data_IF_960387886566
#
_entry.id   IF_960387886566
#
_cell.length_a   1.000
_cell.length_b   1.000
_cell.length_c   1.000
_cell.angle_alpha   90.00
_cell.angle_beta   90.00
_cell.angle_gamma   90.00
#
_symmetry.space_group_name_H-M   'P 1'
#
loop_
_entity.id
_entity.type
_entity.pdbx_description
1 polymer ?
#
# COMPACT_ATOMS: atom_id res chain seq x y z
N UNK A 1 -10.27 -11.13 27.21
CA UNK A 1 -11.44 -11.90 26.18
C UNK A 1 -12.15 -10.60 25.54
N UNK A 2 -11.77 -9.55 25.33
CA UNK A 2 -12.69 -8.86 24.98
C UNK A 2 -13.47 -9.32 23.46
N UNK A 3 -14.71 -8.99 23.74
CA UNK A 3 -16.10 -9.34 22.65
C UNK A 3 -15.52 -7.88 21.30
N UNK A 4 -15.03 -9.13 20.52
CA UNK A 4 -14.94 -7.68 19.05
C UNK A 4 -16.10 -7.35 18.81
N UNK A 5 -16.52 -6.36 18.79
CA UNK A 5 -17.47 -5.62 18.37
C UNK A 5 -17.80 -5.43 16.99
N UNK A 6 -19.56 -6.07 16.42
CA UNK A 6 -19.12 -5.92 15.03
C UNK A 6 -19.62 -4.16 14.29
N UNK A 7 -19.04 -3.98 13.57
CA UNK A 7 -18.68 -2.71 13.00
C UNK A 7 -20.02 -2.97 11.76
N UNK A 8 -21.31 -1.67 12.36
CA UNK A 8 -22.08 -1.80 10.80
C UNK A 8 -21.42 -0.94 9.80
N UNK A 9 -22.05 -1.49 8.51
CA UNK A 9 -21.49 -1.53 7.10
C UNK A 9 -22.52 -0.03 6.77
N UNK A 10 -20.94 0.86 6.13
CA UNK A 10 -21.48 1.89 5.24
C UNK A 10 -22.12 2.57 4.13
N UNK A 11 -22.48 2.57 3.61
CA UNK A 11 -23.49 2.58 2.15
C UNK A 11 -22.20 3.46 1.15
N UNK A 12 -21.35 2.76 0.19
CA UNK A 12 -20.82 3.42 -0.81
C UNK A 12 -21.66 3.92 -2.09
N UNK A 13 -21.75 5.42 -2.44
CA UNK A 13 -22.41 5.34 -3.83
C UNK A 13 -21.27 5.20 -4.95
N UNK A 14 -21.65 4.36 -5.62
CA UNK A 14 -20.80 4.18 -7.49
C UNK A 14 -20.99 5.24 -8.04
N UNK A 15 -19.99 6.07 -8.26
CA UNK A 15 -20.20 6.98 -9.58
C UNK A 15 -20.20 6.02 -10.29
N UNK A 16 -20.78 6.15 -11.94
CA UNK A 16 -20.91 5.54 -12.92
C UNK A 16 -19.32 5.70 -13.76
N UNK A 17 -18.59 4.57 -13.66
CA UNK A 17 -17.47 5.01 -14.65
C UNK A 17 -17.40 4.01 -15.47
N UNK A 18 -17.51 4.56 -16.51
CA UNK A 18 -16.93 3.36 -18.09
C UNK A 18 -15.95 2.74 -18.10
N UNK A 19 -16.13 1.48 -17.27
CA UNK A 19 -15.18 0.21 -17.32
C UNK A 19 -14.06 -0.15 -18.28
N UNK A 20 -13.01 -0.06 -18.23
CA UNK A 20 -12.43 -0.92 -19.34
C UNK A 20 -12.44 -1.18 -20.77
N UNK A 21 -13.55 -0.70 -21.57
CA UNK A 21 -14.19 -1.59 -22.59
C UNK A 21 -13.32 -1.61 -23.73
N UNK A 22 -12.45 -0.92 -23.11
CA UNK A 22 -11.76 -0.14 -24.75
C UNK A 22 -10.12 0.33 -25.02
N UNK A 23 -9.28 -0.95 -24.47
CA UNK A 23 -7.93 -0.63 -24.18
C UNK A 23 -7.19 0.22 -25.43
N UNK A 24 -6.93 0.77 -25.76
CA UNK A 24 -5.84 1.31 -27.01
C UNK A 24 -4.73 1.78 -26.28
N UNK A 25 -3.88 0.86 -26.31
CA UNK A 25 -2.04 0.95 -26.17
C UNK A 25 -1.86 2.09 -27.03
N UNK A 26 -2.01 3.31 -26.70
CA UNK A 26 -0.83 4.28 -27.11
C UNK A 26 0.53 4.36 -26.21
N UNK A 27 1.67 4.30 -27.34
CA UNK A 27 3.36 4.21 -26.40
C UNK A 27 3.37 5.97 -26.68
N UNK A 28 3.28 6.00 -24.88
CA UNK A 28 2.57 7.22 -24.22
C UNK A 28 4.57 7.12 -24.37
N UNK A 29 5.44 8.22 -24.79
CA UNK A 29 6.43 8.35 -25.05
C UNK A 29 6.50 9.48 -23.52
N UNK A 30 6.87 8.53 -22.59
CA UNK A 30 6.67 8.88 -21.23
C UNK A 30 7.91 9.77 -20.84
N UNK A 31 7.19 10.59 -20.94
CA UNK A 31 8.47 12.12 -20.31
C UNK A 31 8.37 11.86 -19.09
N UNK A 32 8.86 11.42 -18.27
CA UNK A 32 8.97 10.61 -16.61
C UNK A 32 9.84 12.24 -16.04
N UNK A 33 8.30 12.88 -15.66
CA UNK A 33 8.72 13.70 -14.54
C UNK A 33 8.72 12.87 -13.61
N UNK A 34 10.02 12.03 -13.38
CA UNK A 34 10.20 11.68 -11.89
C UNK A 34 10.31 12.74 -10.80
N UNK A 35 9.52 12.76 -10.13
CA UNK A 35 9.24 13.10 -9.11
C UNK A 35 10.36 12.32 -7.45
N UNK A 36 11.16 12.86 -7.47
CA UNK A 36 12.39 11.59 -7.31
C UNK A 36 11.78 12.10 -5.57
N UNK A 37 11.48 11.23 -4.98
CA UNK A 37 10.97 10.88 -3.57
C UNK A 37 12.26 10.05 -3.33
N UNK A 38 12.80 9.67 -1.98
CA UNK A 38 13.63 9.45 -1.36
C UNK A 38 14.10 7.52 -1.67
N UNK A 39 12.38 7.35 -2.11
CA UNK A 39 12.21 5.75 -2.13
C UNK A 39 13.00 5.56 -3.78
N UNK A 40 12.30 6.58 -4.29
CA UNK A 40 13.01 6.25 -6.00
C UNK A 40 14.03 6.26 -6.09
N UNK A 41 14.85 7.48 -5.57
CA UNK A 41 16.40 7.56 -5.28
C UNK A 41 17.06 6.12 -5.17
N UNK A 42 16.84 5.46 -3.72
CA UNK A 42 17.37 3.88 -3.48
C UNK A 42 16.96 3.34 -4.35
N UNK A 43 16.05 3.20 -4.87
CA UNK A 43 16.17 1.91 -6.26
C UNK A 43 16.05 2.83 -7.45
N UNK A 44 16.81 3.54 -7.66
CA UNK A 44 17.70 4.02 -9.22
C UNK A 44 19.16 3.82 -8.38
N UNK A 45 19.36 3.81 -7.90
CA UNK A 45 20.84 3.60 -7.01
C UNK A 45 20.83 2.05 -6.87
N UNK A 46 20.70 1.46 -6.65
CA UNK A 46 20.31 -0.15 -6.53
C UNK A 46 20.06 -0.38 -8.16
N UNK A 47 19.64 -0.20 -8.76
CA UNK A 47 19.33 -0.87 -10.56
C UNK A 47 20.78 -0.38 -10.68
N UNK A 48 21.28 0.86 -11.02
CA UNK A 48 22.32 1.44 -11.63
C UNK A 48 23.85 0.57 -10.84
N UNK A 49 24.03 0.17 -9.81
CA UNK A 49 24.49 -0.16 -8.79
C UNK A 49 24.19 -1.86 -9.41
N UNK A 50 23.41 -2.47 -9.27
CA UNK A 50 23.41 -3.91 -10.40
C UNK A 50 23.46 -3.61 -11.61
N UNK A 51 23.30 -2.55 -12.40
CA UNK A 51 23.61 -2.88 -13.91
C UNK A 51 24.96 -3.03 -14.01
N UNK A 52 26.31 -2.19 -13.05
CA UNK A 52 27.27 -2.14 -13.11
C UNK A 52 27.63 -2.77 -12.74
N UNK A 53 27.26 -3.72 -11.51
CA UNK A 53 28.19 -4.62 -11.20
C UNK A 53 27.17 -5.94 -10.77
N UNK A 54 26.65 -7.09 -12.04
CA UNK A 54 25.85 -8.01 -12.69
C UNK A 54 25.99 -9.34 -11.17
N UNK A 55 27.00 -9.40 -10.97
CA UNK A 55 27.63 -10.21 -9.67
C UNK A 55 27.51 -10.42 -8.48
N UNK A 56 27.14 -8.52 -8.00
CA UNK A 56 26.28 -7.94 -6.89
C UNK A 56 26.22 -9.18 -5.76
N UNK A 57 26.24 -9.37 -4.93
CA UNK A 57 25.72 -10.43 -4.15
C UNK A 57 24.36 -10.00 -3.16
N UNK A 58 24.07 -8.93 -3.02
CA UNK A 58 23.07 -7.93 -2.69
C UNK A 58 21.87 -7.72 -3.61
N UNK A 59 20.77 -8.69 -3.31
CA UNK A 59 19.22 -8.72 -3.80
C UNK A 59 19.06 -7.80 -3.25
N UNK A 60 17.50 -6.92 -4.08
CA UNK A 60 16.98 -5.97 -3.24
C UNK A 60 16.83 -5.49 -1.85
N UNK A 61 16.30 -6.62 -1.28
CA UNK A 61 16.35 -6.90 0.15
C UNK A 61 17.67 -6.66 1.02
N UNK A 62 19.03 -7.01 0.58
CA UNK A 62 20.11 -6.93 1.05
C UNK A 62 20.42 -5.72 1.22
N UNK A 63 20.65 -5.12 -0.11
CA UNK A 63 20.94 -3.59 -0.49
C UNK A 63 20.06 -2.43 0.22
N UNK A 64 18.36 -2.81 0.21
CA UNK A 64 17.99 -2.16 1.66
C UNK A 64 18.61 -2.27 3.55
N UNK A 65 18.77 -3.73 3.25
CA UNK A 65 18.94 -4.19 4.74
C UNK A 65 20.13 -2.94 5.48
N UNK A 66 21.57 -3.38 4.35
CA UNK A 66 22.82 -2.30 4.48
C UNK A 66 22.61 -0.91 4.62
N UNK A 67 21.66 -0.20 3.73
CA UNK A 67 21.66 1.16 3.41
C UNK A 67 20.77 1.55 4.45
N UNK A 68 19.82 0.74 5.11
CA UNK A 68 19.22 1.26 6.56
C UNK A 68 19.82 0.88 7.50
N UNK A 69 21.24 0.07 7.81
CA UNK A 69 22.00 -0.67 8.78
C UNK A 69 22.02 0.03 9.95
N UNK A 70 22.48 1.61 9.66
CA UNK A 70 22.47 3.01 10.61
C UNK A 70 20.76 3.64 11.20
N UNK A 71 19.87 3.39 10.20
CA UNK A 71 18.83 4.25 10.80
C UNK A 71 18.47 3.47 11.75
N UNK A 72 17.46 4.25 12.92
CA UNK A 72 16.78 3.83 13.98
C UNK A 72 15.61 3.15 13.07
N UNK A 73 15.51 1.52 13.95
CA UNK A 73 14.27 1.42 14.10
C UNK A 73 13.02 1.81 14.42
N UNK A 74 12.25 2.44 13.59
CA UNK A 74 10.43 2.92 13.91
C UNK A 74 10.08 1.32 14.49
N UNK A 75 9.65 2.09 16.05
CA UNK A 75 8.23 0.83 16.15
C UNK A 75 7.21 1.03 15.42
N UNK A 76 6.78 -0.23 15.31
CA UNK A 76 5.22 -0.09 14.86
C UNK A 76 4.02 -0.52 15.99
N UNK A 77 2.87 -0.46 15.66
CA UNK A 77 1.64 -0.95 16.07
C UNK A 77 0.93 -1.75 15.71
N UNK A 78 0.76 -3.08 16.09
CA UNK A 78 0.12 -3.77 15.12
C UNK A 78 -1.28 -4.10 16.03
N UNK A 79 -1.87 -3.39 15.24
CA UNK A 79 -3.66 -3.79 16.27
C UNK A 79 -4.65 -4.55 15.06
N UNK A 80 -5.50 -5.46 15.90
CA UNK A 80 -6.75 -5.83 15.55
C UNK A 80 -7.65 -4.97 15.04
N UNK A 81 -7.85 -5.19 13.87
CA UNK A 81 -9.45 -3.98 13.14
C UNK A 81 -10.71 -5.18 13.35
N UNK A 82 -11.85 -4.72 13.90
CA UNK A 82 -12.80 -4.87 14.39
C UNK A 82 -13.62 -6.09 12.56
N UNK A 83 -14.47 -6.72 13.14
CA UNK A 83 -14.32 -8.08 11.84
C UNK A 83 -15.97 -6.92 11.20
N UNK A 84 -16.19 -6.95 9.74
CA UNK A 84 -16.79 -6.65 9.04
C UNK A 84 -17.20 -7.66 8.58
N UNK A 85 -18.59 -8.23 8.67
CA UNK A 85 -19.55 -9.83 8.10
C UNK A 85 -20.07 -9.01 7.29
N UNK A 86 -19.45 -9.09 6.08
CA UNK A 86 -20.00 -8.89 4.82
C UNK A 86 -19.16 -9.68 4.00
N UNK A 87 -19.48 -9.55 2.28
CA UNK A 87 -18.68 -10.52 1.60
C UNK A 87 -17.50 -9.21 0.93
N UNK A 88 -16.19 -9.57 0.75
CA UNK A 88 -15.13 -8.86 0.72
C UNK A 88 -14.72 -8.22 -0.47
N UNK A 89 -15.24 -8.86 -1.13
CA UNK A 89 -15.74 -7.73 -3.04
C UNK A 89 -17.12 -6.76 -3.15
N UNK A 90 -17.67 -6.45 -2.06
CA UNK A 90 -18.93 -5.48 -1.95
C UNK A 90 -18.48 -4.32 -1.79
N UNK A 91 -18.36 -3.62 -2.56
CA UNK A 91 -17.92 -2.15 -2.47
C UNK A 91 -17.89 -1.55 -1.18
N UNK A 92 -18.99 -1.53 -0.08
CA UNK A 92 -19.40 -1.38 1.12
C UNK A 92 -18.60 -1.63 1.76
N UNK A 93 -18.00 -3.07 2.22
CA UNK A 93 -17.50 -3.94 2.90
C UNK A 93 -16.04 -2.82 3.17
N UNK A 94 -15.52 -2.57 1.57
CA UNK A 94 -13.95 -2.62 1.18
C UNK A 94 -14.05 -0.94 1.64
N UNK A 95 -15.61 0.25 1.41
CA UNK A 95 -15.49 1.66 2.24
C UNK A 95 -15.50 1.21 3.38
N UNK A 96 -16.10 0.61 4.23
CA UNK A 96 -15.74 0.50 5.58
C UNK A 96 -14.71 0.14 6.12
N UNK A 97 -13.95 -0.84 5.72
CA UNK A 97 -12.61 -1.23 6.27
C UNK A 97 -12.09 -0.17 6.13
N UNK A 98 -11.95 0.82 4.97
CA UNK A 98 -10.98 1.96 4.43
C UNK A 98 -11.23 2.98 6.23
N UNK A 99 -12.31 2.91 6.29
CA UNK A 99 -13.02 4.10 7.07
C UNK A 99 -12.73 3.63 8.45
N UNK A 100 -13.07 2.60 8.74
CA UNK A 100 -12.44 1.78 9.71
C UNK A 100 -10.76 2.36 10.06
N UNK A 101 -10.14 1.66 9.37
CA UNK A 101 -8.61 1.41 9.32
C UNK A 101 -8.49 3.00 10.04
N UNK A 102 -8.67 4.03 9.02
CA UNK A 102 -8.65 5.41 9.16
C UNK A 102 -8.84 5.72 10.52
N UNK A 103 -10.11 5.78 11.34
CA UNK A 103 -10.73 6.08 12.45
C UNK A 103 -9.29 5.23 13.77
N UNK A 104 -8.89 3.97 13.59
CA UNK A 104 -8.13 3.49 14.20
C UNK A 104 -7.17 4.27 13.98
N UNK A 105 -6.54 4.50 13.44
CA UNK A 105 -5.19 4.82 13.01
C UNK A 105 -5.15 6.33 13.84
N UNK A 106 -6.33 7.20 13.30
CA UNK A 106 -6.23 8.18 13.99
C UNK A 106 -6.56 8.47 15.79
N UNK A 107 -7.72 7.30 16.35
CA UNK A 107 -7.65 6.77 17.42
C UNK A 107 -6.12 6.80 18.51
N UNK A 108 -5.60 6.11 17.58
CA UNK A 108 -4.37 5.80 18.41
C UNK A 108 -2.46 6.45 18.20
N UNK A 109 -3.37 7.95 17.42
CA UNK A 109 -2.02 8.26 17.16
C UNK A 109 -0.70 8.43 15.79
N UNK A 110 -1.43 6.97 14.90
CA UNK A 110 -0.45 6.49 13.77
C UNK A 110 -0.39 7.49 13.27
N UNK A 111 0.89 7.90 13.01
CA UNK A 111 1.30 8.55 11.95
C UNK A 111 1.05 8.26 10.20
N UNK A 112 0.86 6.83 10.36
CA UNK A 112 0.88 6.63 8.91
C UNK A 112 0.12 5.09 8.68
N UNK A 113 -1.06 5.07 8.00
CA UNK A 113 -1.94 4.07 7.52
C UNK A 113 -1.67 3.31 6.13
N UNK A 114 -1.53 2.49 6.49
CA UNK A 114 -1.15 1.27 5.25
C UNK A 114 -2.29 -0.28 5.19
N UNK A 115 -3.35 0.22 4.23
CA UNK A 115 -4.39 -0.77 3.70
C UNK A 115 -3.66 -1.76 2.74
N UNK A 116 -3.64 -3.07 2.88
CA UNK A 116 -3.45 -3.49 1.74
C UNK A 116 -4.52 -5.35 1.85
N UNK A 117 -5.09 -4.97 0.90
CA UNK A 117 -6.26 -6.18 0.61
C UNK A 117 -5.50 -7.49 -0.52
N UNK A 118 -6.02 -8.36 0.09
CA UNK A 118 -5.24 -10.06 -0.24
C UNK A 118 -5.66 -10.22 -1.98
N UNK A 119 -7.50 -9.35 -2.13
CA UNK A 119 -7.76 -9.62 -3.71
C UNK A 119 -7.42 -8.78 -4.27
N UNK A 120 -7.39 -8.95 -5.77
CA UNK A 120 -7.38 -7.73 -6.51
C UNK A 120 -8.65 -6.89 -6.70
N UNK A 121 -8.65 -5.65 -6.15
CA UNK A 121 -9.68 -4.80 -6.10
C UNK A 121 -9.70 -4.80 -8.31
N UNK A 122 -10.89 -5.02 -8.09
CA UNK A 122 -11.01 -5.59 -9.80
C UNK A 122 -10.53 -6.35 -10.88
#
# INVERSE_FOLDING_TARGET
>A
MEMLDNIKVLPYKLQPTDGLANIKIQPENLDVNLKFTEATRITAFWILQKYLNPDMPLGWNGFIEEVTAEKDYEVSLIQFLPFINSKPNDYNTLFTSIMESVAQTDKYEMKTCIITFDQQLY
#
